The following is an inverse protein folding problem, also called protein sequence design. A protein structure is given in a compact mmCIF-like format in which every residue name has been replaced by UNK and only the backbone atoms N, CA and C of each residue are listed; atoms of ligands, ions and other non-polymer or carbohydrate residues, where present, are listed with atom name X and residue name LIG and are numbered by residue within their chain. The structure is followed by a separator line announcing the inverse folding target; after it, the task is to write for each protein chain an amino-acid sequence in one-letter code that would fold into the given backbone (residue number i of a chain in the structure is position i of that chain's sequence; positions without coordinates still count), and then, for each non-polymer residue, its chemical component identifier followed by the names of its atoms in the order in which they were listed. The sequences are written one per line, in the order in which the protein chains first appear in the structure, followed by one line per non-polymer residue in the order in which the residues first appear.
data_IF_327526925432
#
_entry.id   IF_327526925432
#
_cell.length_a   1.000
_cell.length_b   1.000
_cell.length_c   1.000
_cell.angle_alpha   90.00
_cell.angle_beta   90.00
_cell.angle_gamma   90.00
#
_symmetry.space_group_name_H-M   'P 1'
#
loop_
_entity.id
_entity.type
_entity.pdbx_description
1 polymer ?
#
# COMPACT_ATOMS: atom_id res chain seq x y z
N UNK A 1 17.51 -3.72 18.12
CA UNK A 1 16.34 -3.73 17.69
C UNK A 1 16.33 -4.81 16.62
N UNK A 2 15.24 -5.39 16.21
CA UNK A 2 15.61 -6.04 15.07
C UNK A 2 15.38 -5.23 13.78
N UNK A 3 15.88 -5.69 12.50
CA UNK A 3 15.77 -4.68 11.48
C UNK A 3 14.62 -4.77 10.75
N UNK A 4 13.84 -4.11 9.58
CA UNK A 4 13.28 -4.81 8.74
C UNK A 4 13.29 -4.85 7.76
N UNK A 5 12.75 -6.02 7.69
CA UNK A 5 13.15 -6.68 6.09
C UNK A 5 12.51 -6.41 5.00
N UNK A 6 12.87 -5.17 4.09
CA UNK A 6 11.87 -4.71 3.16
C UNK A 6 11.84 -5.51 1.82
N UNK A 7 12.50 -6.65 1.67
CA UNK A 7 12.63 -7.56 0.66
C UNK A 7 11.48 -8.90 0.74
N UNK A 8 11.10 -9.09 2.30
CA UNK A 8 9.44 -9.60 2.57
C UNK A 8 8.48 -8.67 2.41
N UNK A 9 8.08 -8.29 0.90
CA UNK A 9 6.94 -8.04 1.18
C UNK A 9 5.58 -8.27 -0.19
N UNK A 10 4.91 -8.99 0.95
CA UNK A 10 3.48 -9.38 -0.09
C UNK A 10 2.22 -8.53 0.13
N UNK A 11 1.60 -8.70 -1.30
CA UNK A 11 0.59 -8.18 -1.11
C UNK A 11 -1.01 -8.80 -0.74
N UNK A 12 -1.48 -8.64 0.47
CA UNK A 12 -2.69 -8.71 1.32
C UNK A 12 -3.91 -8.94 0.42
N UNK A 13 -4.13 -7.63 0.16
CA UNK A 13 -5.40 -7.61 -0.18
C UNK A 13 -5.87 -5.76 -1.00
N UNK A 14 -6.92 -6.40 -1.64
CA UNK A 14 -7.30 -4.50 -2.27
C UNK A 14 -9.03 -4.47 -1.50
N UNK A 15 -8.95 -3.83 -0.49
CA UNK A 15 -10.03 -3.45 0.08
C UNK A 15 -11.27 -2.48 -0.17
N UNK A 16 -12.11 -3.19 -0.92
CA UNK A 16 -13.01 -2.05 -1.56
C UNK A 16 -14.02 -1.05 -0.81
N UNK A 17 -14.48 -1.72 0.67
CA UNK A 17 -15.05 -1.34 1.55
C UNK A 17 -14.64 -0.88 3.00
N UNK A 18 -14.92 -0.72 4.13
CA UNK A 18 -14.70 -0.84 5.54
C UNK A 18 -14.91 -2.24 5.91
N UNK A 19 -15.74 -3.20 5.85
CA UNK A 19 -15.83 -4.39 5.98
C UNK A 19 -14.52 -5.44 5.21
N UNK A 20 -14.27 -4.92 4.24
CA UNK A 20 -12.81 -5.40 4.11
C UNK A 20 -11.32 -4.73 4.76
N UNK A 21 -11.32 -3.78 5.43
CA UNK A 21 -9.85 -3.71 6.48
C UNK A 21 -9.67 -4.57 7.60
N UNK A 22 -8.56 -4.52 6.97
CA UNK A 22 -7.65 -5.51 8.49
C UNK A 22 -7.58 -4.49 9.58
N UNK A 23 -7.63 -5.52 10.80
CA UNK A 23 -8.12 -4.97 12.12
C UNK A 23 -6.98 -5.60 13.08
N UNK A 24 -6.05 -6.16 12.57
CA UNK A 24 -4.95 -6.34 13.78
C UNK A 24 -4.59 -5.35 14.57
N UNK A 25 -3.06 -6.02 15.11
CA UNK A 25 -2.63 -4.88 15.75
C UNK A 25 -1.21 -4.61 15.58
N UNK A 26 -0.81 -4.72 14.00
CA UNK A 26 0.38 -4.75 13.69
C UNK A 26 0.36 -2.66 12.98
N UNK A 27 1.37 -2.40 13.06
CA UNK A 27 1.32 -0.94 12.73
C UNK A 27 0.98 -0.70 11.39
N UNK A 28 0.66 0.30 10.96
CA UNK A 28 0.28 0.99 9.53
C UNK A 28 0.81 2.21 9.20
N UNK A 29 0.92 1.78 7.74
CA UNK A 29 1.93 3.77 7.17
C UNK A 29 1.48 3.67 6.17
N UNK A 30 0.44 4.74 6.24
CA UNK A 30 -0.39 4.99 5.40
C UNK A 30 -0.04 6.15 4.42
N UNK A 31 -0.20 6.02 2.97
CA UNK A 31 0.02 6.94 1.83
C UNK A 31 -0.86 7.58 1.46
N UNK A 32 -1.24 8.49 1.59
CA UNK A 32 -2.06 9.36 0.96
C UNK A 32 -2.16 10.75 -0.39
N UNK A 33 -2.63 10.97 -1.04
CA UNK A 33 -2.15 12.05 -2.14
C UNK A 33 -3.05 12.01 -3.27
N UNK A 34 -2.80 12.75 -3.97
CA UNK A 34 -3.53 13.27 -5.08
C UNK A 34 -3.42 12.13 -6.45
N UNK A 35 -4.57 12.02 -7.30
CA UNK A 35 -4.31 11.36 -8.15
C UNK A 35 -3.32 11.22 -8.91
N UNK A 36 -2.23 10.13 -9.56
CA UNK A 36 -1.07 10.26 -10.14
C UNK A 36 0.06 10.83 -9.75
N UNK A 37 -0.15 11.46 -8.40
CA UNK A 37 1.08 12.39 -7.42
C UNK A 37 2.27 11.24 -7.49
N UNK A 38 2.29 9.99 -7.22
CA UNK A 38 3.31 9.31 -7.29
C UNK A 38 3.45 8.22 -6.23
N UNK A 39 2.63 8.15 -5.12
CA UNK A 39 2.36 7.10 -3.74
C UNK A 39 3.13 5.41 -3.96
N UNK A 40 2.45 5.43 -5.45
CA UNK A 40 2.82 3.72 -5.89
C UNK A 40 4.15 3.98 -6.15
N UNK A 41 4.95 4.71 -6.70
CA UNK A 41 6.44 5.33 -7.01
C UNK A 41 7.08 5.47 -5.64
N UNK A 42 6.62 6.02 -4.76
CA UNK A 42 7.29 5.94 -3.51
C UNK A 42 7.36 4.32 -2.68
N UNK A 43 6.13 4.03 -2.86
CA UNK A 43 6.17 2.89 -2.12
C UNK A 43 7.08 1.55 -2.95
N UNK A 44 6.95 2.30 -4.47
CA UNK A 44 7.38 0.17 -4.98
C UNK A 44 9.62 1.03 -4.31
N UNK A 45 9.71 2.45 -4.74
CA UNK A 45 10.97 3.01 -4.19
C UNK A 45 11.50 2.56 -2.82
N UNK A 46 10.68 2.39 -1.68
CA UNK A 46 10.96 1.98 -0.26
C UNK A 46 11.51 0.77 0.02
N UNK A 47 10.52 0.07 -0.87
CA UNK A 47 10.33 -1.93 -1.11
C UNK A 47 11.08 -2.47 -1.76
N UNK A 48 12.36 -1.17 -2.78
CA UNK A 48 13.20 -1.73 -3.83
C UNK A 48 12.55 -2.65 -4.77
N UNK A 49 11.63 -2.37 -4.99
CA UNK A 49 10.29 -3.34 -6.31
C UNK A 49 10.22 -2.37 -7.19
N UNK A 50 10.29 -3.12 -8.14
CA UNK A 50 10.00 -2.11 -9.28
C UNK A 50 7.94 -2.98 -9.61
N UNK A 51 6.86 -1.97 -10.13
CA UNK A 51 5.54 -2.48 -10.25
C UNK A 51 4.84 -3.37 -9.13
N UNK A 52 5.36 -3.00 -7.82
CA UNK A 52 4.43 -4.07 -6.92
C UNK A 52 3.37 -3.49 -6.53
N UNK A 53 3.29 -2.08 -6.06
CA UNK A 53 2.37 -1.23 -6.31
C UNK A 53 2.45 -0.64 -7.03
N UNK A 54 0.95 -1.09 -8.01
CA UNK A 54 0.33 -0.72 -8.97
C UNK A 54 0.18 0.54 -9.62
N UNK A 55 0.84 1.53 -10.22
CA UNK A 55 0.67 3.30 -10.87
C UNK A 55 -0.69 2.55 -12.06
N UNK A 56 -2.15 2.72 -10.97
CA UNK A 56 -3.09 2.90 -12.42
C UNK A 56 -2.83 3.81 -13.04
N UNK A 57 -3.23 3.91 -14.50
CA UNK A 57 -3.18 4.54 -15.42
C UNK A 57 -4.28 4.90 -15.96
N UNK A 58 -5.53 4.49 -15.48
CA UNK A 58 -6.90 4.90 -15.26
C UNK A 58 -7.45 5.72 -14.58
N UNK A 59 -8.05 6.86 -14.83
CA UNK A 59 -8.91 7.66 -13.75
C UNK A 59 -9.88 7.50 -13.00
N UNK A 60 -10.28 7.37 -11.68
CA UNK A 60 -11.85 7.58 -11.22
C UNK A 60 -12.76 5.93 -11.06
N UNK A 61 -12.12 4.63 -11.49
CA UNK A 61 -13.27 3.46 -11.15
C UNK A 61 -12.63 2.32 -10.08
N UNK A 62 -11.51 2.71 -9.27
CA UNK A 62 -11.55 1.61 -8.68
C UNK A 62 -10.66 2.19 -7.25
N UNK A 63 -11.44 2.58 -6.17
CA UNK A 63 -11.39 3.14 -4.73
C UNK A 63 -10.71 2.69 -3.55
N UNK A 64 -10.39 1.54 -4.08
CA UNK A 64 -9.60 0.25 -3.51
C UNK A 64 -8.36 0.89 -2.07
N UNK A 65 -8.70 0.31 -0.67
CA UNK A 65 -7.08 0.92 0.05
C UNK A 65 -6.20 -0.89 -0.27
N UNK A 66 -5.26 -0.62 -0.92
CA UNK A 66 -4.82 -2.04 -0.86
C UNK A 66 -3.99 -1.77 0.54
N UNK A 67 -3.17 -3.27 1.04
CA UNK A 67 -2.63 -3.80 2.18
C UNK A 67 -1.28 -4.26 1.66
N UNK A 68 -0.28 -4.22 1.91
CA UNK A 68 0.80 -4.67 1.94
C UNK A 68 1.59 -4.89 2.93
N UNK A 69 2.14 -6.22 3.70
CA UNK A 69 2.44 -6.78 4.88
C UNK A 69 3.83 -6.78 4.72
N UNK A 70 4.73 -5.91 5.17
CA UNK A 70 6.22 -6.15 4.95
C UNK A 70 6.84 -6.96 6.53
N UNK A 71 7.54 -7.75 6.15
CA UNK A 71 8.64 -8.61 7.31
C UNK A 71 7.59 -9.00 8.09
N UNK A 72 6.44 -8.89 8.03
CA UNK A 72 5.26 -10.04 9.09
C UNK A 72 4.68 -8.79 10.39
N UNK A 73 5.33 -7.45 10.08
CA UNK A 73 5.49 -6.40 11.22
C UNK A 73 4.81 -5.33 11.29
N UNK A 74 4.59 -4.62 9.94
CA UNK A 74 4.08 -3.45 9.37
C UNK A 74 2.95 -3.51 8.67
N UNK A 75 2.13 -2.96 8.05
CA UNK A 75 1.45 -2.91 6.71
C UNK A 75 2.15 -1.36 6.04
N UNK A 76 2.31 -1.31 4.84
CA UNK A 76 2.35 -0.28 3.81
C UNK A 76 0.38 -0.32 3.35
N UNK A 77 0.30 0.74 3.25
CA UNK A 77 -1.18 0.90 3.08
C UNK A 77 -1.12 2.09 1.84
N UNK A 78 -1.65 1.66 1.00
CA UNK A 78 -2.29 2.83 -0.15
C UNK A 78 -3.57 3.27 -0.32
N UNK A 79 -3.94 4.49 -0.18
CA UNK A 79 -5.30 4.79 0.05
C UNK A 79 -5.13 5.45 -1.51
N UNK A 80 -6.93 5.55 -2.18
CA UNK A 80 -7.24 5.55 -3.30
C UNK A 80 -6.20 7.12 -3.27
N UNK A 81 -6.19 7.31 -4.74
CA UNK A 81 -6.15 8.84 -4.73
C UNK A 81 -7.26 9.96 -4.90
N UNK A 82 -7.19 10.42 -4.14
CA UNK A 82 -7.81 12.04 -4.35
C UNK A 82 -7.87 13.41 -5.19
N UNK A 83 -8.72 13.94 -5.51
CA UNK A 83 -8.97 14.88 -6.72
C UNK A 83 -8.89 14.32 -8.21
#
# INVERSE_FOLDING_TARGET
MAELNINKAEFIKSAAAPSGFIRDALPNIVFSGKSNVGKSSVINRLLNRKNFARVGQSPGKTIHVNYFLIDKKVYFVDLPGYG
#
